data_IF_775919790932
#
_entry.id   IF_775919790932
#
_cell.length_a   1.000
_cell.length_b   1.000
_cell.length_c   1.000
_cell.angle_alpha   90.00
_cell.angle_beta   90.00
_cell.angle_gamma   90.00
#
_symmetry.space_group_name_H-M   'P 1'
#
loop_
_entity.id
_entity.type
_entity.pdbx_description
1 polymer ?
#
# COMPACT_ATOMS: atom_id res chain seq x y z
N UNK A 1 -17.79 0.63 -1.56
CA UNK A 1 -16.86 0.02 -0.63
C UNK A 1 -16.22 -1.79 -1.05
N UNK A 2 -18.00 -2.28 -0.70
CA UNK A 2 -17.73 -4.00 -0.86
C UNK A 2 -17.93 -3.89 -1.82
N UNK A 3 -17.91 -3.50 -3.25
CA UNK A 3 -18.25 -4.30 -4.49
C UNK A 3 -16.97 -4.26 -5.18
N UNK A 4 -16.60 -3.29 -4.67
CA UNK A 4 -14.96 -2.98 -5.15
C UNK A 4 -13.89 -3.59 -4.64
N UNK A 5 -14.09 -3.92 -3.02
CA UNK A 5 -13.34 -4.97 -2.91
C UNK A 5 -13.62 -6.50 -3.13
N UNK A 6 -14.68 -6.93 -3.54
CA UNK A 6 -14.90 -8.12 -3.94
C UNK A 6 -14.77 -8.08 -5.60
N UNK A 7 -14.08 -7.14 -6.12
CA UNK A 7 -13.64 -7.05 -7.73
C UNK A 7 -12.15 -7.77 -7.14
N UNK A 8 -11.24 -7.02 -6.21
CA UNK A 8 -10.11 -6.93 -5.74
C UNK A 8 -9.84 -8.50 -5.18
N UNK A 9 -10.61 -9.24 -4.31
CA UNK A 9 -11.07 -10.16 -4.05
C UNK A 9 -10.91 -11.49 -4.85
N UNK A 10 -11.71 -11.19 -6.26
CA UNK A 10 -12.06 -12.22 -7.84
C UNK A 10 -10.98 -12.10 -8.15
N UNK A 11 -9.27 -11.00 -8.21
CA UNK A 11 -8.67 -10.64 -8.67
C UNK A 11 -7.81 -11.95 -8.10
N UNK A 12 -7.40 -11.88 -6.88
CA UNK A 12 -6.60 -12.34 -6.28
C UNK A 12 -7.03 -13.76 -6.49
N UNK A 13 -7.96 -14.46 -6.62
CA UNK A 13 -8.61 -15.95 -6.72
C UNK A 13 -7.92 -16.18 -8.18
N UNK A 14 -8.06 -15.12 -8.98
CA UNK A 14 -8.03 -15.64 -10.73
C UNK A 14 -5.98 -15.91 -10.33
N UNK A 15 -5.16 -14.82 -9.87
CA UNK A 15 -3.94 -15.41 -9.86
C UNK A 15 -3.67 -16.12 -9.03
N UNK A 16 -4.04 -16.67 -7.96
CA UNK A 16 -3.94 -17.81 -6.75
C UNK A 16 -3.91 -18.86 -8.06
N UNK A 17 -5.17 -19.05 -8.92
CA UNK A 17 -5.41 -20.34 -9.96
C UNK A 17 -4.41 -20.60 -10.74
N UNK A 18 -3.95 -19.43 -11.22
CA UNK A 18 -2.84 -19.49 -11.85
C UNK A 18 -1.44 -19.74 -11.83
N UNK A 19 -1.29 -19.27 -10.63
CA UNK A 19 0.23 -19.83 -10.12
C UNK A 19 0.70 -20.02 -8.76
N UNK A 20 -0.12 -20.39 -7.91
CA UNK A 20 -0.26 -20.74 -6.68
C UNK A 20 0.80 -19.81 -5.64
N UNK A 21 1.19 -18.75 -6.16
CA UNK A 21 2.18 -18.02 -5.10
C UNK A 21 1.49 -17.28 -4.69
N UNK A 22 2.36 -16.37 -3.37
CA UNK A 22 1.73 -15.51 -2.37
C UNK A 22 1.49 -14.22 -3.34
N UNK A 23 0.52 -13.66 -3.24
CA UNK A 23 0.08 -12.43 -3.72
C UNK A 23 0.59 -10.82 -3.20
N UNK A 24 1.52 -10.14 -4.27
CA UNK A 24 1.48 -8.82 -3.56
C UNK A 24 0.53 -7.94 -4.04
N UNK A 25 -0.57 -7.30 -3.36
CA UNK A 25 -1.63 -6.62 -3.47
C UNK A 25 -0.09 -5.03 -3.66
N UNK A 26 -0.88 -4.35 -4.96
CA UNK A 26 -0.03 -2.58 -5.26
C UNK A 26 -1.01 -1.83 -5.59
N UNK A 27 -1.20 -0.61 -4.75
CA UNK A 27 -2.34 -0.04 -4.96
C UNK A 27 -1.98 1.46 -4.77
N UNK A 28 -2.02 2.63 -5.61
CA UNK A 28 -2.61 3.89 -5.79
C UNK A 28 -3.77 4.70 -5.05
N UNK A 29 -3.36 5.81 -4.26
CA UNK A 29 -4.55 6.17 -4.10
C UNK A 29 -5.41 5.44 -2.68
N UNK A 30 -6.65 5.52 -3.51
CA UNK A 30 -8.07 5.05 -3.39
C UNK A 30 -7.62 3.68 -3.45
N UNK A 31 -7.17 2.87 -4.36
CA UNK A 31 -6.51 1.57 -4.63
C UNK A 31 -5.58 0.94 -3.55
N UNK A 32 -5.01 1.90 -3.19
CA UNK A 32 -3.80 1.75 -2.25
C UNK A 32 -4.51 1.47 -0.91
N UNK A 33 -5.57 2.19 -0.33
CA UNK A 33 -5.92 2.03 0.46
C UNK A 33 -7.37 0.54 0.67
N UNK A 34 -7.63 0.55 -0.75
CA UNK A 34 -8.55 -0.61 -1.00
C UNK A 34 -7.27 -1.90 -0.72
N UNK A 35 -6.35 -2.22 -1.36
CA UNK A 35 -5.13 -2.92 -0.89
C UNK A 35 -5.38 -3.67 0.22
N UNK A 36 -4.83 -2.31 1.47
CA UNK A 36 -4.34 -2.41 2.53
C UNK A 36 -5.80 -3.25 3.15
N UNK A 37 -7.28 -2.91 3.38
CA UNK A 37 -8.09 -3.42 3.43
C UNK A 37 -8.12 -5.03 3.03
N UNK A 38 -8.35 -4.78 1.74
CA UNK A 38 -8.53 -6.65 0.89
C UNK A 38 -7.79 -7.59 1.48
N UNK A 39 -6.41 -7.09 1.83
CA UNK A 39 -5.03 -8.14 2.57
C UNK A 39 -5.89 -8.09 3.84
N UNK A 40 -6.44 -7.73 4.88
CA UNK A 40 -7.33 -8.50 5.91
C UNK A 40 -8.17 -10.06 6.02
N UNK A 41 -8.58 -9.68 4.72
CA UNK A 41 -9.82 -11.05 4.04
C UNK A 41 -9.17 -12.40 3.26
N UNK A 42 -8.01 -12.21 2.86
CA UNK A 42 -7.32 -13.03 2.05
C UNK A 42 -6.11 -13.52 2.89
N UNK A 43 -5.99 -14.75 2.98
CA UNK A 43 -4.73 -15.21 3.43
C UNK A 43 -3.57 -15.50 2.34
N UNK A 44 -3.74 -15.55 1.37
CA UNK A 44 -2.38 -15.57 -0.07
C UNK A 44 -2.32 -14.49 -0.12
N UNK A 45 -2.54 -13.35 0.13
CA UNK A 45 -1.88 -12.05 0.56
C UNK A 45 -0.65 -11.99 1.06
N UNK A 46 0.67 -11.81 0.76
CA UNK A 46 1.57 -11.78 1.65
C UNK A 46 2.08 -10.48 2.20
N UNK A 47 1.71 -9.50 1.17
CA UNK A 47 1.90 -8.02 1.54
C UNK A 47 1.59 -6.88 0.88
N UNK A 48 1.16 -5.75 0.93
CA UNK A 48 0.97 -4.49 0.26
C UNK A 48 1.96 -3.60 0.54
N UNK A 49 1.64 -3.04 -0.93
CA UNK A 49 2.59 -1.62 -1.36
C UNK A 49 1.37 -1.20 -1.75
N UNK A 50 1.13 0.58 -0.77
CA UNK A 50 0.18 1.39 -1.00
C UNK A 50 0.98 2.87 -1.51
N UNK A 51 0.50 3.31 -2.33
CA UNK A 51 1.46 4.36 -2.88
C UNK A 51 0.26 5.70 -2.59
N UNK A 52 0.42 6.63 -1.64
CA UNK A 52 -0.48 7.61 -1.24
C UNK A 52 -1.82 7.23 -0.74
N UNK A 53 -1.95 6.46 -0.06
CA UNK A 53 -3.67 6.15 0.44
C UNK A 53 -3.76 7.05 1.23
N UNK A 54 -5.18 6.97 1.42
CA UNK A 54 -5.73 7.61 2.24
C UNK A 54 -7.19 7.27 2.91
N UNK A 55 -8.19 8.54 3.38
CA UNK A 55 -9.40 7.70 4.05
C UNK A 55 -10.90 8.69 2.74
N UNK A 56 -10.55 7.76 1.75
CA UNK A 56 -11.59 7.91 0.62
C UNK A 56 -12.42 7.41 0.84
N UNK A 57 -12.83 6.71 1.56
CA UNK A 57 -14.35 5.69 2.01
C UNK A 57 -14.85 6.15 3.23
N UNK A 58 -14.57 6.93 3.75
CA UNK A 58 -15.61 7.65 4.76
C UNK A 58 -16.85 8.23 4.17
N UNK A 59 -18.28 8.13 4.96
CA UNK A 59 -18.35 7.52 6.04
C UNK A 59 -18.53 6.01 6.25
N UNK A 60 -18.08 5.22 5.59
CA UNK A 60 -18.41 4.17 5.24
C UNK A 60 -17.60 2.76 6.10
N UNK A 61 -16.63 3.53 5.66
CA UNK A 61 -15.33 3.12 6.02
C UNK A 61 -14.18 3.82 6.67
N UNK A 62 -13.63 3.67 7.53
CA UNK A 62 -12.77 4.13 8.12
C UNK A 62 -11.25 3.49 8.31
N UNK A 63 -10.32 3.69 6.95
CA UNK A 63 -9.09 2.51 6.75
C UNK A 63 -8.56 2.39 7.88
N UNK A 64 -8.06 3.73 8.36
CA UNK A 64 -7.15 3.61 9.88
C UNK A 64 -7.55 2.62 11.17
N UNK A 65 -8.53 2.81 10.78
CA UNK A 65 -9.14 1.93 12.22
C UNK A 65 -9.02 0.07 11.47
N UNK A 66 -10.03 0.19 10.15
CA UNK A 66 -9.84 -1.36 9.17
C UNK A 66 -8.81 -1.60 9.22
N UNK A 67 -7.68 -0.90 9.30
CA UNK A 67 -6.11 -1.52 9.10
C UNK A 67 -5.59 -1.75 10.39
N UNK A 68 -6.06 -1.74 11.66
CA UNK A 68 -5.43 -1.82 12.74
C UNK A 68 -4.76 -2.72 13.13
N UNK A 69 -6.04 -4.29 12.60
CA UNK A 69 -5.66 -5.35 12.98
C UNK A 69 -4.78 -6.10 11.31
N UNK A 70 -3.99 -5.79 10.70
CA UNK A 70 -3.81 -5.75 9.59
C UNK A 70 -1.87 -6.36 9.77
N UNK A 71 -1.65 -7.60 9.93
CA UNK A 71 -0.78 -8.12 10.57
C UNK A 71 0.54 -8.99 9.04
N UNK A 72 0.38 -7.79 7.98
CA UNK A 72 1.14 -8.75 6.99
C UNK A 72 1.75 -7.05 6.60
N UNK A 73 2.86 -7.58 6.26
CA UNK A 73 4.30 -6.18 5.76
C UNK A 73 3.70 -5.58 5.06
N UNK A 74 3.87 -4.02 4.98
CA UNK A 74 3.12 -3.16 3.89
C UNK A 74 4.72 -1.96 3.90
N UNK A 75 4.23 -1.58 3.02
CA UNK A 75 4.99 -0.51 2.09
C UNK A 75 4.14 0.67 2.02
N UNK A 76 4.30 1.88 2.62
CA UNK A 76 3.39 2.98 2.52
C UNK A 76 3.98 4.40 1.98
N UNK A 77 4.17 4.78 0.96
CA UNK A 77 5.23 6.24 0.59
C UNK A 77 4.14 6.84 0.26
N UNK A 78 4.55 8.34 -0.23
CA UNK A 78 3.56 9.37 -0.68
C UNK A 78 4.59 10.61 -0.68
N UNK A 79 3.63 11.57 -1.76
CA UNK A 79 4.52 12.89 -1.84
C UNK A 79 5.20 13.21 -0.27
N UNK A 80 5.49 15.02 0.10
CA UNK A 80 5.98 14.85 1.43
C UNK A 80 5.05 16.06 1.90
N UNK A 81 4.25 16.52 1.12
CA UNK A 81 2.86 17.16 1.51
C UNK A 81 1.84 15.90 1.85
N UNK A 82 2.01 14.47 1.86
CA UNK A 82 1.39 13.75 2.42
C UNK A 82 1.43 13.01 3.35
N UNK A 83 2.68 12.98 3.35
CA UNK A 83 3.81 12.25 4.39
C UNK A 83 2.62 12.12 6.02
N UNK A 84 2.30 13.40 6.37
CA UNK A 84 1.92 13.19 7.80
C UNK A 84 0.52 12.36 7.67
N UNK A 85 -0.47 12.36 6.58
CA UNK A 85 -1.39 11.73 6.73
C UNK A 85 -1.32 10.70 6.38
N UNK A 86 -0.40 9.92 5.38
CA UNK A 86 0.03 8.44 5.72
C UNK A 86 0.84 7.64 6.60
N UNK A 87 1.22 8.38 7.43
CA UNK A 87 2.11 8.35 8.87
C UNK A 87 1.18 7.98 9.71
N UNK A 88 0.06 8.85 9.54
CA UNK A 88 -1.17 9.02 10.61
C UNK A 88 -1.84 7.79 10.31
N UNK A 89 -1.91 7.43 9.49
CA UNK A 89 -2.82 6.10 8.53
C UNK A 89 -2.36 4.60 9.20
N UNK A 90 -1.22 4.76 9.31
CA UNK A 90 -0.20 3.95 9.85
C UNK A 90 -0.64 3.19 10.56
N UNK A 91 -0.45 4.82 11.40
CA UNK A 91 -0.30 4.63 13.06
C UNK A 91 -0.61 3.92 13.84
N UNK A 92 -2.06 3.34 13.31
CA UNK A 92 -2.73 2.34 14.24
C UNK A 92 -2.24 0.74 14.36
N UNK A 93 -1.07 0.85 13.20
CA UNK A 93 -0.97 -0.54 12.48
C UNK A 93 0.15 -1.32 13.60
N UNK A 94 0.40 -2.52 13.99
CA UNK A 94 1.56 -2.66 14.61
C UNK A 94 3.11 -2.18 13.77
N UNK A 95 4.01 -1.34 14.00
CA UNK A 95 4.70 -1.04 13.54
C UNK A 95 6.31 -1.99 13.27
N UNK A 96 6.10 -2.96 13.40
CA UNK A 96 6.55 -3.76 12.96
C UNK A 96 6.38 -4.22 11.74
N UNK A 97 5.54 -4.15 11.63
CA UNK A 97 4.63 -4.91 9.81
C UNK A 97 4.70 -3.23 9.09
N UNK A 98 5.28 -2.25 9.51
CA UNK A 98 5.18 -1.10 8.47
C UNK A 98 6.41 -0.43 7.87
N UNK A 99 6.67 -0.47 6.89
CA UNK A 99 7.73 0.15 6.23
C UNK A 99 7.28 1.83 5.35
N UNK A 100 7.53 2.86 6.09
CA UNK A 100 6.93 3.87 5.58
C UNK A 100 8.41 4.74 4.94
N UNK A 101 7.92 5.17 3.66
CA UNK A 101 9.20 6.08 3.05
C UNK A 101 8.65 7.37 2.68
N UNK A 102 9.66 8.21 3.66
CA UNK A 102 9.74 9.40 2.90
C UNK A 102 10.39 10.33 2.05
N UNK A 103 10.00 11.04 0.88
CA UNK A 103 11.23 11.71 0.17
C UNK A 103 12.21 12.29 0.88
N UNK A 104 13.22 12.13 0.49
CA UNK A 104 14.32 12.99 1.12
C UNK A 104 14.81 14.40 0.02
N UNK A 105 14.77 13.65 -0.90
CA UNK A 105 14.84 14.83 -2.43
C UNK A 105 13.76 15.38 -2.92
N UNK A 106 13.65 16.95 -3.03
CA UNK A 106 12.71 17.49 -3.35
C UNK A 106 11.45 17.14 -2.63
N UNK A 107 10.25 17.21 -3.41
CA UNK A 107 9.22 17.45 -2.50
C UNK A 107 7.92 15.95 -2.97
N UNK A 108 8.98 14.94 -3.48
CA UNK A 108 7.99 13.82 -4.06
C UNK A 108 6.95 13.77 -5.45
N UNK A 109 6.13 12.86 -5.55
CA UNK A 109 5.29 12.78 -6.01
C UNK A 109 3.88 11.99 -5.77
N UNK A 110 3.14 12.30 -5.85
CA UNK A 110 1.97 11.73 -5.55
C UNK A 110 1.73 10.18 -5.95
N UNK A 111 0.99 9.48 -5.93
CA UNK A 111 0.88 7.52 -5.88
C UNK A 111 1.89 7.20 -7.14
N UNK A 112 2.06 6.61 -8.03
CA UNK A 112 2.82 6.07 -9.07
C UNK A 112 3.33 6.92 -9.75
N UNK A 113 2.77 8.58 -9.68
CA UNK A 113 3.97 9.16 -10.48
C UNK A 113 4.78 9.62 -9.61
N UNK A 114 5.27 8.84 -8.29
CA UNK A 114 6.68 9.16 -7.61
C UNK A 114 7.75 8.14 -8.40
N UNK A 115 7.18 7.22 -9.01
CA UNK A 115 8.00 6.06 -9.73
C UNK A 115 8.19 6.28 -11.22
N UNK A 116 7.53 6.83 -11.84
CA UNK A 116 7.42 7.46 -13.01
C UNK A 116 8.76 7.79 -13.36
N UNK A 117 9.55 7.86 -14.95
CA UNK A 117 11.02 8.27 -15.76
C UNK A 117 10.73 9.54 -15.53
N UNK A 118 9.41 10.30 -15.81
CA UNK A 118 9.49 11.82 -15.57
C UNK A 118 9.76 12.47 -14.31
N UNK A 119 9.41 11.63 -13.31
CA UNK A 119 10.06 12.36 -11.88
C UNK A 119 11.40 12.10 -11.70
N UNK A 120 12.00 13.33 -11.51
CA UNK A 120 13.46 13.52 -11.30
C UNK A 120 13.89 12.69 -10.42
N UNK A 121 13.40 12.67 -9.24
CA UNK A 121 13.84 12.15 -8.03
C UNK A 121 13.56 10.47 -7.60
N UNK A 122 12.76 9.75 -8.86
CA UNK A 122 12.22 8.60 -8.71
C UNK A 122 13.05 7.20 -8.27
N UNK A 123 14.16 7.84 -8.39
CA UNK A 123 15.53 6.34 -8.07
C UNK A 123 15.13 6.01 -6.49
N UNK A 124 14.94 7.18 -5.32
CA UNK A 124 14.91 6.76 -4.14
C UNK A 124 13.70 6.10 -3.37
N UNK A 125 12.26 6.11 -4.47
CA UNK A 125 11.23 5.47 -4.57
C UNK A 125 11.55 4.30 -4.59
N UNK A 126 12.30 3.60 -5.75
CA UNK A 126 12.81 2.53 -6.17
C UNK A 126 13.51 2.01 -5.60
N UNK A 127 14.67 2.66 -4.83
CA UNK A 127 15.17 1.96 -4.19
C UNK A 127 14.89 1.43 -2.69
N UNK A 128 13.73 2.47 -2.22
CA UNK A 128 13.08 2.21 -1.09
C UNK A 128 12.25 1.13 -1.20
N UNK A 129 11.59 0.58 -2.40
CA UNK A 129 10.29 -0.16 -2.37
C UNK A 129 11.46 -1.71 -2.54
N UNK A 130 12.37 -1.44 -3.23
CA UNK A 130 13.27 -3.04 -3.69
C UNK A 130 13.45 -3.67 -2.16
N UNK A 131 13.89 -2.45 -1.14
CA UNK A 131 14.67 -2.75 -0.23
C UNK A 131 13.84 -3.73 1.48
N UNK A 132 12.07 -2.90 0.55
CA UNK A 132 10.91 -4.03 0.99
C UNK A 132 11.00 -4.98 0.67
N UNK A 133 11.05 -5.14 -1.18
CA UNK A 133 10.93 -6.46 -1.53
C UNK A 133 11.79 -7.46 -0.98
N UNK A 134 13.11 -6.65 -0.89
CA UNK A 134 14.38 -7.98 -0.51
C UNK A 134 14.08 -8.47 0.86
N UNK A 135 13.43 -8.16 2.03
CA UNK A 135 13.17 -8.46 3.55
C UNK A 135 12.28 -9.16 3.43
N UNK A 136 11.34 -9.46 1.97
CA UNK A 136 10.15 -10.24 2.19
C UNK A 136 10.28 -11.44 2.06
N UNK A 137 11.80 -11.78 1.31
CA UNK A 137 12.26 -12.79 0.89
C UNK A 137 13.52 -13.81 1.93
#
# INVERSE_FOLDING_TARGET
FHDIEKDVLAAIRYVQDKSDQPVILFGSGANGSLSLSAALSDSSVRAVVALSPGEYFMPAIKIQETISALQKPVFITSSKAEYPYVSELASGMEQKYVTLFEPKQGAGDRGTRSFSVDYEYNSEYWFALMLFFKDLM
#
